data_IF_094720193816
#
_entry.id   IF_094720193816
#
_cell.length_a   1.000
_cell.length_b   1.000
_cell.length_c   1.000
_cell.angle_alpha   90.00
_cell.angle_beta   90.00
_cell.angle_gamma   90.00
#
_symmetry.space_group_name_H-M   'P 1'
#
loop_
_entity.id
_entity.type
_entity.pdbx_description
1 polymer ?
#
# COMPACT_ATOMS: atom_id res chain seq x y z
N UNK A 1 -28.46 26.08 31.09
CA UNK A 1 -27.67 25.50 31.61
C UNK A 1 -26.95 24.21 30.73
N UNK A 2 -27.52 23.30 30.45
CA UNK A 2 -27.38 22.13 29.48
C UNK A 2 -27.55 22.07 28.34
N UNK A 3 -27.71 23.31 27.92
CA UNK A 3 -27.72 23.65 26.28
C UNK A 3 -26.26 24.18 25.56
N UNK A 4 -25.55 24.75 26.27
CA UNK A 4 -24.13 24.72 26.62
C UNK A 4 -23.22 23.96 26.44
N UNK A 5 -23.62 22.60 27.36
CA UNK A 5 -22.56 21.62 27.28
C UNK A 5 -23.02 20.51 26.49
N UNK A 6 -23.96 20.61 25.62
CA UNK A 6 -24.48 19.93 24.37
C UNK A 6 -23.69 20.41 23.01
N UNK A 7 -23.72 21.75 22.91
CA UNK A 7 -22.74 22.30 22.15
C UNK A 7 -20.97 22.14 22.79
N UNK A 8 -21.05 22.14 23.35
CA UNK A 8 -19.29 21.88 23.47
C UNK A 8 -19.19 20.32 23.56
N UNK A 9 -19.79 19.19 23.76
CA UNK A 9 -19.68 18.04 23.53
C UNK A 9 -19.92 17.67 21.50
N UNK A 10 -20.43 18.47 20.71
CA UNK A 10 -20.41 18.60 19.42
C UNK A 10 -18.99 19.62 19.37
N UNK A 11 -18.38 20.35 19.63
CA UNK A 11 -16.90 20.57 19.17
C UNK A 11 -16.08 19.15 18.88
N UNK A 12 -16.03 19.02 20.23
CA UNK A 12 -14.64 17.31 20.55
C UNK A 12 -15.00 16.51 19.30
N UNK A 13 -16.13 16.30 18.47
CA UNK A 13 -16.49 15.10 17.71
C UNK A 13 -16.31 15.54 15.91
N UNK A 14 -15.66 16.80 16.13
CA UNK A 14 -14.79 17.17 14.98
C UNK A 14 -13.36 16.37 14.94
N UNK A 15 -13.75 14.91 14.62
CA UNK A 15 -12.72 13.55 14.82
C UNK A 15 -11.60 14.07 13.79
N UNK A 16 -10.48 14.16 14.97
CA UNK A 16 -8.97 14.18 14.06
C UNK A 16 -9.19 12.57 13.49
N UNK A 17 -9.55 13.09 11.98
CA UNK A 17 -10.18 11.43 11.33
C UNK A 17 -7.99 12.03 10.51
N UNK A 18 -7.51 11.07 11.04
CA UNK A 18 -5.98 10.80 10.45
C UNK A 18 -6.08 9.80 9.16
N UNK A 19 -5.78 10.48 8.34
CA UNK A 19 -5.71 9.92 6.70
C UNK A 19 -4.51 9.27 6.32
N UNK A 20 -4.30 8.04 6.16
CA UNK A 20 -3.18 7.05 6.28
C UNK A 20 -3.29 6.59 4.88
N UNK A 21 -1.56 6.65 4.23
CA UNK A 21 -1.53 6.23 2.85
C UNK A 21 0.03 5.84 2.92
N UNK A 22 -0.07 4.73 2.18
CA UNK A 22 0.90 3.41 2.50
C UNK A 22 1.49 3.51 0.83
N UNK A 23 2.73 3.44 0.38
CA UNK A 23 3.67 3.47 -0.89
C UNK A 23 4.71 2.15 -0.39
N UNK A 24 3.96 1.24 -0.71
CA UNK A 24 5.06 0.05 -0.87
C UNK A 24 5.55 -0.12 -2.27
N UNK A 25 7.11 0.22 -2.23
CA UNK A 25 8.09 -0.29 -2.85
C UNK A 25 7.98 -1.45 -4.15
N UNK A 26 7.93 -1.45 -4.98
CA UNK A 26 7.64 -2.87 -5.51
C UNK A 26 9.60 -3.21 -6.19
N UNK A 27 9.35 -2.08 -7.05
CA UNK A 27 10.91 -2.13 -7.77
C UNK A 27 11.92 -0.85 -7.57
N UNK A 28 13.10 -0.80 -7.88
CA UNK A 28 13.43 0.44 -7.95
C UNK A 28 14.70 0.02 -8.54
N UNK A 29 14.95 0.50 -9.85
CA UNK A 29 16.74 0.65 -10.69
C UNK A 29 16.67 2.08 -11.78
N UNK A 30 17.57 2.25 -12.42
CA UNK A 30 18.10 3.16 -12.80
C UNK A 30 17.17 3.47 -13.86
N UNK A 31 16.36 3.42 -14.29
CA UNK A 31 14.89 3.78 -15.25
C UNK A 31 13.85 4.69 -14.26
N UNK A 32 13.43 4.08 -13.47
CA UNK A 32 12.30 4.91 -12.61
C UNK A 32 11.97 3.75 -10.83
N UNK A 33 10.98 3.65 -10.50
CA UNK A 33 10.43 2.94 -9.34
C UNK A 33 8.82 2.25 -9.53
N UNK A 34 8.88 1.73 -9.59
CA UNK A 34 7.49 0.68 -9.54
C UNK A 34 7.23 0.68 -7.93
N UNK A 35 6.18 1.33 -7.82
CA UNK A 35 5.23 1.23 -5.78
C UNK A 35 3.76 0.73 -6.09
N UNK A 36 3.20 0.55 -4.80
CA UNK A 36 1.57 0.13 -4.99
C UNK A 36 1.30 0.98 -3.96
N UNK A 37 0.22 2.41 -4.26
CA UNK A 37 -0.48 2.84 -2.88
C UNK A 37 -1.48 2.74 -2.39
N UNK A 38 -1.22 2.57 -1.32
CA UNK A 38 -2.41 1.86 -0.52
C UNK A 38 -3.60 2.96 0.68
N UNK A 39 -4.62 3.37 0.16
CA UNK A 39 -5.26 4.22 0.76
C UNK A 39 -6.34 3.63 1.87
N UNK A 40 -5.97 2.55 2.26
CA UNK A 40 -7.05 1.45 3.27
C UNK A 40 -8.27 1.40 2.41
N UNK A 41 -9.10 2.12 1.28
CA UNK A 41 -9.89 1.72 0.04
C UNK A 41 -9.83 0.78 -1.06
N UNK A 42 -8.59 1.49 -1.89
CA UNK A 42 -7.88 0.81 -2.86
C UNK A 42 -6.77 0.44 -2.98
N UNK A 43 -5.83 -0.39 -3.43
CA UNK A 43 -4.59 -0.50 -3.94
C UNK A 43 -4.58 0.17 -5.51
N UNK A 44 -3.73 0.82 -5.62
CA UNK A 44 -3.02 1.07 -7.08
C UNK A 44 -1.68 1.27 -7.53
N UNK A 45 -1.62 0.32 -8.56
CA UNK A 45 0.11 0.19 -9.06
C UNK A 45 0.36 1.49 -9.66
N UNK A 46 1.23 2.22 -9.58
CA UNK A 46 2.27 3.30 -9.98
C UNK A 46 3.70 3.00 -10.37
N UNK A 47 4.00 3.85 -11.71
CA UNK A 47 5.40 3.81 -11.81
C UNK A 47 5.82 5.38 -11.78
N UNK A 48 7.21 5.79 -11.88
CA UNK A 48 7.81 7.14 -11.77
C UNK A 48 9.13 6.70 -13.09
N UNK A 49 9.50 7.62 -13.65
CA UNK A 49 10.70 6.88 -14.42
C UNK A 49 11.54 7.68 -13.35
N UNK A 50 11.39 8.88 -12.40
CA UNK A 50 13.20 8.77 -11.53
C UNK A 50 12.99 8.09 -10.71
N UNK A 51 14.21 7.40 -10.52
CA UNK A 51 14.63 6.50 -9.61
C UNK A 51 15.07 6.79 -7.99
N UNK A 52 14.75 8.57 -7.87
CA UNK A 52 14.96 8.52 -6.64
C UNK A 52 13.53 8.47 -5.02
N UNK A 53 13.99 7.41 -4.17
CA UNK A 53 12.72 7.60 -3.50
C UNK A 53 12.47 8.40 -3.17
N UNK A 54 13.84 9.91 -2.89
CA UNK A 54 13.64 10.86 -1.76
C UNK A 54 12.62 11.80 -2.96
N UNK A 55 12.70 11.75 -4.18
CA UNK A 55 11.84 12.99 -5.11
C UNK A 55 10.64 12.30 -4.75
N UNK A 56 10.02 10.85 -4.66
CA UNK A 56 9.31 10.34 -4.44
C UNK A 56 8.07 10.79 -3.33
N UNK A 57 9.16 10.66 -1.97
CA UNK A 57 8.79 11.25 -0.73
C UNK A 57 8.07 13.02 -0.81
N UNK A 58 9.16 13.63 -1.71
CA UNK A 58 8.61 14.85 -1.44
C UNK A 58 7.66 15.35 -2.24
N UNK A 59 7.07 14.24 -3.25
CA UNK A 59 6.05 14.43 -4.39
C UNK A 59 4.80 14.19 -3.44
N UNK A 60 4.43 13.27 -2.40
CA UNK A 60 3.68 13.40 -1.74
C UNK A 60 3.81 14.35 -0.32
N UNK A 61 4.64 14.71 -0.15
CA UNK A 61 4.52 15.90 1.00
C UNK A 61 3.93 17.18 0.24
N UNK A 62 4.44 17.45 -1.10
CA UNK A 62 3.82 18.30 -1.52
C UNK A 62 1.98 17.78 -1.52
N UNK A 63 1.56 16.89 -1.44
CA UNK A 63 -0.07 16.44 -1.60
C UNK A 63 0.10 16.87 0.04
N UNK A 64 0.63 17.21 0.44
CA UNK A 64 0.12 17.41 2.53
C UNK A 64 0.51 16.06 2.65
N UNK A 65 1.08 15.07 2.61
CA UNK A 65 1.26 13.60 3.31
C UNK A 65 2.50 13.92 4.14
N UNK A 66 2.93 13.52 5.07
CA UNK A 66 4.27 13.61 6.19
C UNK A 66 4.42 12.13 6.08
N UNK A 67 5.53 11.97 5.66
CA UNK A 67 6.40 10.56 6.24
C UNK A 67 6.57 10.02 7.34
N UNK A 68 5.47 9.37 8.34
CA UNK A 68 5.95 9.03 9.52
C UNK A 68 6.82 7.97 9.93
N UNK A 69 6.84 6.27 9.57
CA UNK A 69 7.58 5.59 9.20
C UNK A 69 8.02 5.34 7.88
N UNK A 70 9.30 4.17 8.18
CA UNK A 70 9.45 3.48 7.36
C UNK A 70 10.19 2.29 7.48
N UNK A 71 9.03 1.02 7.04
CA UNK A 71 8.82 -0.79 7.18
C UNK A 71 9.42 -1.68 6.27
N UNK A 72 10.42 -2.33 6.61
CA UNK A 72 11.33 -3.38 5.58
C UNK A 72 10.10 -4.92 5.67
N UNK A 73 9.43 -4.90 4.62
CA UNK A 73 8.56 -6.33 4.90
C UNK A 73 9.13 -7.50 4.01
N UNK A 74 9.63 -9.18 4.18
CA UNK A 74 9.66 -10.03 3.48
C UNK A 74 8.20 -10.66 2.99
N UNK A 75 7.53 -10.20 1.69
CA UNK A 75 6.68 -10.32 1.18
C UNK A 75 6.90 -11.60 0.13
N UNK A 76 6.40 -13.06 0.66
CA UNK A 76 6.39 -14.56 -0.43
C UNK A 76 5.24 -14.04 -1.26
N UNK A 77 5.33 -14.38 -2.14
CA UNK A 77 4.45 -14.36 -3.57
C UNK A 77 4.50 -15.99 -4.24
N UNK A 78 3.59 -16.19 -4.20
CA UNK A 78 3.56 -17.90 -4.56
C UNK A 78 3.12 -17.29 -6.20
N UNK A 79 3.83 -17.77 -7.38
CA UNK A 79 3.45 -17.67 -8.66
C UNK A 79 3.30 -19.10 -9.55
N UNK A 80 2.13 -19.29 -10.17
CA UNK A 80 2.12 -20.21 -10.79
C UNK A 80 0.67 -20.28 -11.52
N UNK A 81 0.47 -21.08 -12.06
CA UNK A 81 -0.85 -21.99 -12.90
C UNK A 81 -1.39 -23.03 -11.99
N UNK A 82 -2.83 -22.54 -10.79
CA UNK A 82 -3.38 -23.75 -10.30
C UNK A 82 -3.94 -24.59 -12.05
N UNK A 83 -4.04 -25.90 -11.36
CA UNK A 83 -4.47 -26.92 -12.30
C UNK A 83 -6.42 -26.77 -12.51
N UNK A 84 -6.36 -26.07 -13.16
CA UNK A 84 -8.06 -25.77 -13.72
C UNK A 84 -8.86 -27.15 -13.67
N UNK A 85 -9.37 -27.55 -12.59
CA UNK A 85 -10.30 -28.93 -12.88
C UNK A 85 -11.32 -28.99 -13.92
N UNK A 86 -11.15 -28.92 -15.23
CA UNK A 86 -12.16 -29.45 -15.96
C UNK A 86 -12.21 -31.09 -16.28
N UNK A 87 -13.52 -31.12 -16.00
CA UNK A 87 -14.79 -32.10 -15.92
C UNK A 87 -14.19 -33.65 -16.94
N UNK A 88 -13.23 -34.03 -17.14
CA UNK A 88 -12.37 -34.65 -17.50
C UNK A 88 -11.58 -35.76 -17.24
N UNK A 89 -11.70 -37.35 -16.46
CA UNK A 89 -11.21 -37.73 -15.15
C UNK A 89 -10.03 -38.60 -15.97
N UNK A 90 -8.76 -38.04 -16.43
CA UNK A 90 -7.48 -38.33 -16.69
C UNK A 90 -6.34 -37.58 -15.28
N UNK A 91 -6.01 -38.45 -14.48
CA UNK A 91 -5.37 -38.22 -13.53
C UNK A 91 -3.74 -38.34 -13.85
N UNK A 92 -3.53 -37.48 -15.19
CA UNK A 92 -2.42 -36.48 -15.12
C UNK A 92 -2.05 -35.66 -14.15
N UNK A 93 -1.23 -36.18 -13.06
CA UNK A 93 -0.47 -35.37 -12.26
C UNK A 93 0.18 -34.50 -12.97
N UNK A 94 -0.06 -33.20 -13.38
CA UNK A 94 0.28 -31.79 -13.79
C UNK A 94 0.79 -31.22 -12.83
N UNK A 95 2.41 -31.58 -12.83
CA UNK A 95 3.06 -30.85 -11.22
C UNK A 95 2.76 -29.34 -12.05
N UNK A 96 2.47 -28.55 -10.77
CA UNK A 96 2.01 -27.59 -10.60
C UNK A 96 3.00 -26.95 -10.35
N UNK A 97 3.97 -26.18 -11.17
CA UNK A 97 5.05 -25.37 -10.56
C UNK A 97 4.71 -23.84 -10.65
N UNK A 98 5.09 -24.20 -8.97
CA UNK A 98 4.59 -23.11 -8.00
C UNK A 98 6.13 -22.24 -7.85
N UNK A 99 5.94 -21.38 -8.09
CA UNK A 99 7.62 -20.70 -7.30
C UNK A 99 7.10 -19.46 -6.45
N UNK A 100 8.34 -19.65 -5.42
CA UNK A 100 8.39 -18.51 -4.37
C UNK A 100 9.22 -18.09 -4.46
N UNK A 101 8.66 -16.68 -4.92
CA UNK A 101 9.67 -16.01 -4.81
C UNK A 101 9.22 -15.07 -3.46
N UNK A 102 10.50 -14.22 -2.70
CA UNK A 102 11.16 -13.72 -1.69
C UNK A 102 11.59 -12.54 -2.04
N UNK A 103 10.25 -11.01 -2.17
CA UNK A 103 10.82 -10.02 -2.42
C UNK A 103 10.72 -9.35 -1.28
N UNK A 104 11.89 -8.59 -0.60
CA UNK A 104 12.09 -7.38 -0.12
C UNK A 104 11.64 -6.40 -0.42
N UNK A 105 9.96 -5.73 0.36
CA UNK A 105 9.57 -4.73 -0.28
C UNK A 105 9.90 -3.66 0.87
N UNK A 106 10.17 -2.25 0.60
CA UNK A 106 9.78 -1.10 1.20
C UNK A 106 8.72 -0.44 1.66
N UNK A 107 8.15 -0.05 2.79
CA UNK A 107 6.73 0.42 3.06
C UNK A 107 7.02 1.77 3.11
N UNK A 108 6.15 2.69 2.89
CA UNK A 108 6.67 4.33 2.65
C UNK A 108 4.96 4.59 3.93
N UNK A 109 5.40 4.78 4.63
CA UNK A 109 3.84 5.43 5.86
C UNK A 109 4.23 6.89 5.78
N UNK A 110 2.47 7.39 5.27
CA UNK A 110 2.49 8.39 5.10
C UNK A 110 1.14 8.79 5.96
N UNK A 111 1.16 10.09 7.03
CA UNK A 111 0.19 10.54 7.18
C UNK A 111 -0.48 11.92 7.16
N UNK A 112 -1.46 12.05 6.95
CA UNK A 112 -2.17 13.25 6.67
C UNK A 112 -3.01 13.93 7.75
N UNK A 113 -2.97 14.84 7.95
CA UNK A 113 -3.47 15.32 9.56
C UNK A 113 -4.86 16.22 8.57
N UNK A 114 -5.83 15.84 8.87
CA UNK A 114 -7.41 16.94 8.32
C UNK A 114 -7.01 17.82 9.76
N UNK A 115 -6.68 19.19 9.22
CA UNK A 115 -7.01 20.40 9.94
C UNK A 115 -8.21 20.45 9.83
#
# INVERSE_FOLDING_TARGET
MTKKLILFLLIFNYSYSQEWLIVSIINQNSKGIKYEVDNGKKISKQSTKNPSLVKLIDDYKKMGYNLNNITQINQIDLNGVFPLFNNNANFNFQTTNLNLNNNLRTNLWFRKENK
#
